data_IF_576570730642
#
_entry.id   IF_576570730642
#
_cell.length_a   1.000
_cell.length_b   1.000
_cell.length_c   1.000
_cell.angle_alpha   90.00
_cell.angle_beta   90.00
_cell.angle_gamma   90.00
#
_symmetry.space_group_name_H-M   'P 1'
#
loop_
_entity.id
_entity.type
_entity.pdbx_description
1 polymer ?
#
# COMPACT_ATOMS: atom_id res chain seq x y z
N UNK A 1 1.37 3.71 22.15
CA UNK A 1 0.12 4.90 21.86
C UNK A 1 -0.50 3.93 22.51
N UNK A 2 -1.23 3.92 23.46
CA UNK A 2 -1.89 3.19 24.64
C UNK A 2 -3.29 3.38 24.86
N UNK A 3 -3.59 5.09 24.57
CA UNK A 3 -4.91 5.72 25.49
C UNK A 3 -5.86 6.20 23.49
N UNK A 4 -6.86 6.54 23.95
CA UNK A 4 -7.41 7.02 22.26
C UNK A 4 -7.10 8.64 22.16
N UNK A 5 -6.50 9.82 23.56
CA UNK A 5 -5.90 10.63 23.35
C UNK A 5 -4.27 10.76 22.68
N UNK A 6 -3.98 9.60 22.79
CA UNK A 6 -2.59 9.51 22.63
C UNK A 6 -2.97 9.35 20.65
N UNK A 7 -3.76 8.63 20.39
CA UNK A 7 -4.31 8.40 18.72
C UNK A 7 -4.66 9.85 18.33
N UNK A 8 -5.73 10.33 18.51
CA UNK A 8 -6.13 11.62 18.14
C UNK A 8 -5.12 12.66 17.95
N UNK A 9 -3.95 12.60 18.94
CA UNK A 9 -3.07 13.75 18.89
C UNK A 9 -1.79 12.76 18.08
N UNK A 10 -1.78 11.86 17.53
CA UNK A 10 -0.99 11.13 16.63
C UNK A 10 -1.60 11.74 15.11
N UNK A 11 -2.46 11.68 15.50
CA UNK A 11 -3.40 11.82 14.11
C UNK A 11 -3.03 13.26 13.80
N UNK A 12 -3.41 14.19 14.26
CA UNK A 12 -2.88 15.87 14.83
C UNK A 12 -1.61 16.16 14.18
N UNK A 13 -0.81 15.54 14.76
CA UNK A 13 0.50 16.05 14.30
C UNK A 13 0.78 15.38 13.06
N UNK A 14 0.04 13.89 12.60
CA UNK A 14 0.66 13.62 11.55
C UNK A 14 -0.33 14.97 10.05
N UNK A 15 -1.08 15.40 10.42
CA UNK A 15 -2.01 16.04 9.57
C UNK A 15 -1.62 17.23 9.58
N UNK A 16 -0.68 18.05 11.17
CA UNK A 16 -0.21 19.13 11.04
C UNK A 16 1.12 19.04 9.96
N UNK A 17 1.90 18.14 10.59
CA UNK A 17 3.32 17.94 9.72
C UNK A 17 2.63 17.64 7.99
N UNK A 18 1.60 17.64 7.57
CA UNK A 18 1.09 17.18 6.25
C UNK A 18 0.87 19.20 5.66
N UNK A 19 -0.05 19.84 6.47
CA UNK A 19 0.30 20.86 6.04
C UNK A 19 1.45 22.05 5.79
N UNK A 20 2.08 21.67 6.72
CA UNK A 20 3.25 22.03 6.82
C UNK A 20 4.37 21.48 5.80
N UNK A 21 4.47 20.70 5.48
CA UNK A 21 5.02 20.23 4.04
C UNK A 21 3.89 21.04 2.91
N UNK A 22 3.19 20.85 2.34
CA UNK A 22 2.49 21.38 1.38
C UNK A 22 2.72 22.89 1.34
N UNK A 23 2.54 23.48 2.52
CA UNK A 23 3.23 25.14 2.56
C UNK A 23 4.29 25.06 2.43
N UNK A 24 5.12 24.58 2.15
CA UNK A 24 6.51 24.24 1.36
C UNK A 24 6.26 23.88 0.17
N UNK A 25 6.08 23.17 0.07
CA UNK A 25 5.80 23.04 -1.39
C UNK A 25 5.00 23.94 -2.17
N UNK A 26 4.26 24.43 -1.73
CA UNK A 26 3.20 26.07 -2.13
C UNK A 26 4.32 26.97 -2.41
N UNK A 27 5.16 27.44 -1.40
CA UNK A 27 6.09 28.26 -1.27
C UNK A 27 7.65 27.99 -2.50
N UNK A 28 8.29 26.69 -2.86
CA UNK A 28 8.78 26.15 -3.86
C UNK A 28 8.00 26.59 -5.32
N UNK A 29 6.74 26.45 -5.71
CA UNK A 29 6.50 26.39 -6.85
C UNK A 29 5.96 27.85 -7.24
N UNK A 30 5.86 28.68 -6.09
CA UNK A 30 5.33 30.36 -6.41
C UNK A 30 7.15 30.70 -6.52
N UNK A 31 8.29 29.99 -5.97
CA UNK A 31 9.20 30.59 -6.51
C UNK A 31 10.16 30.03 -7.76
N UNK A 32 9.46 29.09 -8.68
CA UNK A 32 9.53 28.65 -10.00
C UNK A 32 9.62 29.34 -11.21
N UNK A 33 10.75 29.99 -11.56
CA UNK A 33 10.67 30.30 -13.19
C UNK A 33 10.78 29.72 -14.10
N UNK A 34 10.10 29.64 -15.19
CA UNK A 34 10.51 28.80 -16.08
C UNK A 34 11.28 29.08 -17.20
N UNK A 35 12.86 28.50 -17.57
CA UNK A 35 13.43 28.23 -18.38
C UNK A 35 12.46 28.33 -19.85
N UNK A 36 12.22 29.20 -20.81
CA UNK A 36 11.90 29.15 -21.76
C UNK A 36 12.77 28.73 -22.99
N UNK A 37 13.53 27.59 -23.04
CA UNK A 37 14.76 27.98 -24.16
C UNK A 37 14.54 26.48 -24.63
N UNK A 38 13.54 25.23 -25.24
CA UNK A 38 14.11 24.72 -26.25
C UNK A 38 12.92 24.16 -27.14
N UNK A 39 13.51 23.94 -28.26
CA UNK A 39 11.94 24.14 -29.35
C UNK A 39 11.33 22.54 -30.05
N UNK A 40 10.33 22.21 -30.46
CA UNK A 40 9.40 21.56 -30.42
C UNK A 40 10.50 20.98 -32.26
N UNK A 41 10.18 19.37 -31.46
CA UNK A 41 10.47 17.85 -32.38
C UNK A 41 9.41 17.41 -32.39
N UNK A 42 8.45 17.01 -33.84
CA UNK A 42 7.47 16.48 -34.54
C UNK A 42 7.42 14.90 -34.21
N UNK A 43 6.39 14.90 -33.97
CA UNK A 43 5.81 13.19 -34.17
C UNK A 43 5.58 12.55 -35.40
N UNK A 44 6.30 11.53 -35.75
CA UNK A 44 6.23 10.44 -36.19
C UNK A 44 6.13 8.86 -36.32
N UNK A 45 5.29 7.24 -36.47
CA UNK A 45 5.68 6.65 -36.52
C UNK A 45 6.02 5.42 -35.75
N UNK A 46 4.48 4.54 -35.95
CA UNK A 46 4.72 3.59 -35.19
C UNK A 46 4.55 2.50 -36.34
N UNK A 47 5.40 1.58 -36.72
CA UNK A 47 4.99 0.18 -37.35
C UNK A 47 5.95 -0.57 -37.39
N UNK A 48 5.94 -1.70 -37.07
CA UNK A 48 6.78 -2.99 -37.61
C UNK A 48 7.93 -3.94 -36.90
N UNK A 49 6.96 -5.01 -36.30
CA UNK A 49 7.28 -6.57 -36.56
C UNK A 49 8.39 -7.22 -34.99
N UNK A 50 8.26 -8.45 -34.75
CA UNK A 50 7.86 -9.68 -35.21
C UNK A 50 7.43 -10.32 -34.20
N UNK A 51 6.61 -11.65 -34.30
CA UNK A 51 6.17 -12.49 -33.41
C UNK A 51 7.10 -13.47 -33.88
N UNK A 52 7.88 -14.66 -32.69
CA UNK A 52 7.99 -15.60 -33.21
C UNK A 52 8.97 -16.22 -32.24
N UNK A 53 8.05 -17.36 -31.09
CA UNK A 53 9.00 -18.25 -31.14
C UNK A 53 7.75 -19.53 -29.89
N UNK A 54 7.49 -20.45 -30.59
CA UNK A 54 6.58 -21.26 -30.12
C UNK A 54 7.68 -22.74 -29.84
N UNK A 55 7.41 -23.85 -28.92
CA UNK A 55 6.57 -24.55 -29.35
C UNK A 55 7.05 -25.54 -28.20
N UNK A 56 6.57 -26.75 -27.44
CA UNK A 56 5.27 -27.51 -28.10
C UNK A 56 4.76 -28.39 -26.36
N UNK A 57 3.35 -28.67 -26.76
CA UNK A 57 2.84 -29.29 -26.34
C UNK A 57 2.05 -29.83 -26.83
N UNK A 58 1.43 -31.21 -27.67
CA UNK A 58 0.47 -31.43 -28.59
C UNK A 58 0.24 -32.97 -27.51
N UNK A 59 -0.93 -33.20 -26.70
CA UNK A 59 -1.76 -34.57 -27.05
C UNK A 59 -3.12 -34.49 -26.32
N UNK A 60 -3.80 -35.10 -27.22
CA UNK A 60 -5.24 -35.64 -27.12
C UNK A 60 -6.47 -34.46 -27.42
N UNK A 61 -6.90 -34.19 -28.12
CA UNK A 61 -8.13 -33.45 -28.48
C UNK A 61 -8.91 -34.85 -28.96
N UNK A 62 -10.15 -35.07 -28.68
CA UNK A 62 -11.01 -35.73 -29.07
C UNK A 62 -12.22 -35.25 -29.41
N UNK A 63 -12.50 -34.71 -30.27
CA UNK A 63 -13.58 -33.55 -31.02
C UNK A 63 -15.20 -34.34 -30.35
N UNK A 64 -15.71 -33.41 -29.82
CA UNK A 64 -17.03 -32.89 -29.08
C UNK A 64 -17.64 -31.94 -30.00
N UNK A 65 -19.06 -31.78 -30.14
CA UNK A 65 -19.59 -30.76 -30.84
C UNK A 65 -19.49 -29.55 -30.51
N UNK A 66 -19.21 -28.49 -31.57
CA UNK A 66 -19.25 -27.12 -31.57
C UNK A 66 -20.38 -26.29 -31.36
N UNK A 67 -20.84 -26.60 -29.77
CA UNK A 67 -22.17 -25.25 -29.52
C UNK A 67 -22.05 -24.25 -29.54
N UNK A 68 -22.81 -23.63 -30.60
CA UNK A 68 -23.15 -22.43 -31.02
C UNK A 68 -22.71 -20.37 -29.65
N UNK A 69 -21.61 -19.85 -30.21
CA UNK A 69 -21.22 -19.15 -29.28
C UNK A 69 -23.01 -17.92 -28.82
N UNK A 70 -23.15 -18.11 -27.62
CA UNK A 70 -24.46 -17.12 -27.47
C UNK A 70 -23.54 -15.99 -26.82
N UNK A 71 -24.00 -14.95 -27.90
CA UNK A 71 -23.46 -13.85 -27.82
C UNK A 71 -23.98 -13.26 -25.96
N UNK A 72 -22.75 -13.17 -26.01
CA UNK A 72 -22.79 -12.31 -23.94
C UNK A 72 -23.37 -11.21 -24.22
N UNK A 73 -24.78 -11.36 -23.45
CA UNK A 73 -25.47 -10.23 -22.88
C UNK A 73 -24.11 -9.45 -22.64
N UNK A 74 -24.87 -7.77 -22.94
CA UNK A 74 -24.10 -7.02 -22.36
C UNK A 74 -24.20 -6.53 -20.63
N UNK A 75 -23.34 -6.35 -19.85
CA UNK A 75 -23.74 -6.37 -18.48
C UNK A 75 -24.53 -5.20 -18.59
N UNK A 76 -25.85 -4.90 -17.35
CA UNK A 76 -26.75 -4.01 -17.26
C UNK A 76 -25.57 -2.45 -16.37
N UNK A 77 -23.79 -3.42 -15.73
CA UNK A 77 -23.48 -2.28 -15.12
C UNK A 77 -22.61 -1.67 -15.75
N UNK A 78 -22.56 -2.01 -17.04
CA UNK A 78 -21.11 -1.26 -17.84
C UNK A 78 -21.66 0.10 -18.20
N UNK A 79 -22.22 1.07 -17.79
CA UNK A 79 -22.90 2.12 -17.81
C UNK A 79 -22.81 2.93 -16.74
N UNK A 80 -22.73 2.00 -15.79
CA UNK A 80 -22.08 2.71 -14.44
C UNK A 80 -20.69 3.07 -14.15
N UNK A 81 -20.31 4.27 -13.28
CA UNK A 81 -18.65 4.47 -12.89
C UNK A 81 -18.54 3.67 -11.89
N UNK A 82 -16.74 3.47 -12.51
CA UNK A 82 -16.34 2.40 -11.73
C UNK A 82 -15.97 2.65 -10.52
N UNK A 83 -16.17 1.76 -9.50
CA UNK A 83 -16.01 2.11 -7.93
C UNK A 83 -14.42 2.65 -7.93
N UNK A 84 -14.29 3.82 -6.96
CA UNK A 84 -13.16 4.94 -6.91
C UNK A 84 -12.55 5.72 -8.24
N UNK A 85 -13.36 5.61 -8.92
CA UNK A 85 -13.31 6.61 -10.50
C UNK A 85 -13.60 7.71 -9.74
N UNK A 86 -12.65 8.86 -10.36
CA UNK A 86 -13.21 10.09 -9.73
C UNK A 86 -14.02 10.69 -10.49
N UNK A 87 -15.36 11.24 -10.10
CA UNK A 87 -16.49 11.52 -10.72
C UNK A 87 -16.74 13.27 -10.10
N UNK A 88 -17.38 14.11 -11.33
CA UNK A 88 -17.68 15.45 -10.79
C UNK A 88 -18.40 15.53 -9.63
N UNK A 89 -18.26 16.57 -8.91
CA UNK A 89 -19.34 16.75 -7.76
C UNK A 89 -20.45 17.50 -8.11
N UNK A 90 -20.77 17.81 -9.65
CA UNK A 90 -22.39 17.62 -10.33
C UNK A 90 -22.82 16.17 -10.85
N UNK A 91 -22.20 15.45 -10.54
CA UNK A 91 -22.42 13.82 -11.33
C UNK A 91 -23.66 13.28 -10.34
N UNK A 92 -24.60 13.26 -11.65
CA UNK A 92 -25.91 12.96 -11.13
C UNK A 92 -25.97 10.91 -10.88
N UNK A 93 -26.50 10.06 -10.46
CA UNK A 93 -26.82 9.07 -10.17
C UNK A 93 -27.45 8.39 -11.01
N UNK A 94 -27.33 7.28 -11.75
CA UNK A 94 -28.28 6.48 -12.86
C UNK A 94 -29.33 6.26 -11.82
N UNK A 95 -29.34 5.55 -10.83
CA UNK A 95 -30.54 5.54 -9.69
C UNK A 95 -30.26 6.23 -8.54
N UNK A 96 -31.01 7.64 -8.76
CA UNK A 96 -30.65 8.64 -8.19
C UNK A 96 -32.13 8.82 -6.93
N UNK A 97 -33.63 7.87 -7.46
CA UNK A 97 -34.74 7.60 -6.74
C UNK A 97 -34.22 7.36 -5.88
N UNK A 98 -34.47 7.14 -4.10
CA UNK A 98 -34.53 7.04 -3.44
C UNK A 98 -35.59 6.48 -2.65
N UNK A 99 -36.09 4.67 -2.43
CA UNK A 99 -37.20 4.27 -2.24
C UNK A 99 -37.65 4.59 -0.95
N UNK A 100 -36.92 5.03 0.16
CA UNK A 100 -37.05 5.56 1.15
C UNK A 100 -37.24 7.56 1.09
N UNK A 101 -38.01 7.80 1.76
CA UNK A 101 -38.24 9.61 2.28
C UNK A 101 -37.16 10.09 3.67
N UNK A 102 -36.04 10.55 2.60
CA UNK A 102 -35.07 11.01 3.77
C UNK A 102 -34.22 10.33 4.49
N UNK A 103 -33.71 9.02 3.64
CA UNK A 103 -33.09 8.20 3.88
C UNK A 103 -31.64 8.58 5.36
N UNK A 104 -31.06 9.54 4.62
CA UNK A 104 -30.04 10.12 5.31
C UNK A 104 -30.44 11.54 6.51
N UNK A 105 -31.43 11.66 7.05
CA UNK A 105 -32.25 11.96 8.16
C UNK A 105 -31.13 11.60 9.08
N UNK A 106 -30.53 12.69 9.93
CA UNK A 106 -29.96 12.87 11.37
C UNK A 106 -30.76 11.75 12.28
N UNK A 107 -31.95 12.20 12.10
CA UNK A 107 -32.62 11.44 13.58
C UNK A 107 -32.91 9.94 13.59
N UNK A 108 -32.81 9.60 12.17
CA UNK A 108 -32.40 8.03 12.19
C UNK A 108 -30.96 7.83 12.42
N UNK A 109 -31.02 6.53 13.21
CA UNK A 109 -29.51 6.31 13.69
C UNK A 109 -28.44 6.00 12.78
N UNK A 110 -26.94 6.78 12.95
CA UNK A 110 -25.92 6.22 12.12
C UNK A 110 -26.15 4.84 11.43
N UNK A 111 -26.27 3.68 12.18
CA UNK A 111 -25.51 2.49 11.18
C UNK A 111 -26.45 2.37 10.08
N UNK A 112 -28.54 2.39 10.00
CA UNK A 112 -28.91 2.31 9.24
C UNK A 112 -28.94 3.59 7.62
N UNK A 113 -28.27 4.75 8.47
CA UNK A 113 -27.76 5.40 7.26
C UNK A 113 -26.43 5.27 6.58
N UNK A 114 -25.59 4.95 7.11
CA UNK A 114 -24.40 3.84 6.34
C UNK A 114 -24.43 3.12 5.33
N UNK A 115 -25.50 2.46 6.23
CA UNK A 115 -25.86 0.98 5.47
C UNK A 115 -26.76 1.15 4.79
N UNK A 116 -27.45 2.16 4.39
CA UNK A 116 -28.07 2.54 3.37
C UNK A 116 -27.27 3.12 1.78
N UNK A 117 -26.50 4.07 2.49
CA UNK A 117 -25.25 4.71 1.60
C UNK A 117 -24.53 3.61 1.29
N UNK A 118 -23.91 2.31 1.61
CA UNK A 118 -23.20 1.48 1.07
C UNK A 118 -23.99 0.23 -0.13
N UNK A 119 -25.35 0.57 0.53
CA UNK A 119 -26.06 -0.51 -1.15
C UNK A 119 -26.36 0.74 -1.78
N UNK A 120 -27.02 2.02 -1.25
CA UNK A 120 -27.07 3.13 -2.97
C UNK A 120 -25.60 3.31 -3.80
N UNK A 121 -24.71 3.13 -2.72
CA UNK A 121 -23.35 3.23 -3.62
C UNK A 121 -22.74 1.98 -4.80
N UNK A 122 -23.15 0.46 -3.60
CA UNK A 122 -22.61 -0.91 -4.81
C UNK A 122 -24.06 -0.47 -5.83
N UNK A 123 -25.09 -0.16 -5.81
CA UNK A 123 -25.94 0.26 -6.69
C UNK A 123 -26.20 0.70 -7.59
N UNK A 124 -24.98 2.04 -7.51
CA UNK A 124 -24.86 3.22 -8.57
C UNK A 124 -23.06 3.12 -8.86
N UNK A 125 -22.21 2.31 -8.71
CA UNK A 125 -20.97 1.65 -9.16
C UNK A 125 -21.09 0.34 -9.79
N UNK A 126 -19.86 0.20 -10.50
CA UNK A 126 -19.19 -0.68 -11.17
C UNK A 126 -18.12 -0.96 -10.06
N UNK A 127 -17.84 -2.30 -9.83
CA UNK A 127 -17.32 -3.47 -8.94
C UNK A 127 -16.57 -4.62 -10.10
N UNK A 128 -15.08 -3.97 -10.09
CA UNK A 128 -14.34 -5.17 -10.68
C UNK A 128 -14.33 -6.28 -9.61
N UNK A 129 -14.07 -7.51 -9.85
CA UNK A 129 -13.78 -8.64 -8.49
C UNK A 129 -12.58 -7.82 -7.28
N UNK A 130 -11.73 -7.45 -8.13
CA UNK A 130 -10.12 -7.10 -7.26
C UNK A 130 -11.01 -5.70 -6.70
N UNK A 131 -12.11 -4.41 -7.21
CA UNK A 131 -11.83 -3.88 -6.22
C UNK A 131 -13.19 -3.78 -5.22
N UNK A 132 -14.32 -4.87 -5.55
CA UNK A 132 -15.05 -5.42 -4.59
C UNK A 132 -14.33 -5.80 -3.42
N UNK A 133 -13.27 -7.05 -3.58
CA UNK A 133 -12.82 -7.32 -2.31
C UNK A 133 -11.80 -6.56 -1.44
N UNK A 134 -11.13 -5.28 -1.97
CA UNK A 134 -10.80 -4.19 -1.14
C UNK A 134 -11.60 -3.57 -0.43
N UNK A 135 -12.73 -3.30 -1.13
CA UNK A 135 -13.97 -2.44 -0.82
C UNK A 135 -14.69 -3.27 0.24
N UNK A 136 -14.93 -4.41 0.17
CA UNK A 136 -15.60 -5.40 1.07
C UNK A 136 -14.67 -5.45 2.12
N UNK A 137 -13.02 -5.48 1.90
CA UNK A 137 -11.82 -5.65 3.24
C UNK A 137 -12.05 -4.29 3.84
N UNK A 138 -11.92 -3.30 3.36
CA UNK A 138 -11.88 -1.73 4.36
C UNK A 138 -13.18 -1.62 5.16
N UNK A 139 -14.44 -2.44 4.43
CA UNK A 139 -15.83 -2.36 5.16
C UNK A 139 -15.87 -3.17 6.17
N UNK A 140 -15.04 -4.28 6.49
CA UNK A 140 -14.97 -5.85 7.51
C UNK A 140 -14.11 -4.48 8.33
N UNK A 141 -12.78 -4.24 7.79
CA UNK A 141 -11.67 -3.77 8.74
C UNK A 141 -12.66 -2.57 9.89
N UNK A 142 -13.02 -2.06 9.31
CA UNK A 142 -14.32 -0.50 9.97
C UNK A 142 -15.29 -1.36 10.66
N UNK A 143 -15.58 -2.86 11.08
CA UNK A 143 -16.84 -3.22 11.50
C UNK A 143 -17.58 -3.74 10.94
N UNK A 144 -17.78 -3.74 9.78
CA UNK A 144 -19.29 -4.01 9.22
C UNK A 144 -19.27 -4.97 8.20
N UNK A 145 -20.62 -5.93 8.87
CA UNK A 145 -20.82 -7.61 8.79
C UNK A 145 -20.79 -7.47 7.41
N UNK A 146 -19.83 -7.60 6.14
CA UNK A 146 -20.33 -8.14 4.50
C UNK A 146 -20.60 -9.21 4.39
N UNK A 147 -21.60 -9.21 4.37
CA UNK A 147 -22.33 -10.88 3.95
C UNK A 147 -22.45 -10.83 2.62
N UNK A 148 -22.79 -12.78 2.79
CA UNK A 148 -22.63 -13.33 1.04
C UNK A 148 -24.05 -13.17 0.27
N UNK A 149 -24.76 -12.29 1.17
CA UNK A 149 -26.41 -12.01 0.39
C UNK A 149 -26.45 -10.93 -0.11
N UNK A 150 -25.52 -9.80 -0.12
CA UNK A 150 -25.35 -8.16 0.02
C UNK A 150 -25.57 -7.90 -1.44
N UNK A 151 -26.32 -8.55 -2.56
CA UNK A 151 -26.56 -8.38 -3.85
C UNK A 151 -27.65 -9.59 -4.25
N UNK A 152 -28.75 -9.76 -3.35
CA UNK A 152 -30.13 -10.24 -3.45
C UNK A 152 -30.48 -9.40 -3.83
N UNK A 153 -31.00 -8.26 -3.25
CA UNK A 153 -31.83 -7.00 -3.66
C UNK A 153 -33.24 -7.22 -4.40
N UNK A 154 -33.94 -8.41 -3.85
CA UNK A 154 -34.81 -8.50 -4.31
C UNK A 154 -36.00 -8.58 -2.87
N UNK A 155 -37.22 -7.45 -2.94
CA UNK A 155 -37.67 -8.17 -2.02
C UNK A 155 -38.22 -9.30 -2.65
N UNK A 156 -38.59 -10.19 -2.01
CA UNK A 156 -39.27 -11.07 -2.05
C UNK A 156 -40.74 -10.90 -1.62
N UNK A 157 -41.77 -11.44 -2.28
CA UNK A 157 -43.15 -11.32 -1.76
C UNK A 157 -43.71 -11.08 -0.34
N UNK A 158 -42.59 -11.82 0.51
CA UNK A 158 -42.51 -11.33 1.73
C UNK A 158 -42.19 -10.09 2.13
N UNK A 159 -41.72 -9.32 2.05
CA UNK A 159 -40.74 -8.30 2.27
C UNK A 159 -41.57 -6.65 1.40
N UNK A 160 -42.65 -7.23 0.74
CA UNK A 160 -43.80 -6.27 1.57
C UNK A 160 -44.74 -5.84 2.45
N UNK A 161 -45.02 -4.76 3.29
CA UNK A 161 -46.16 -4.03 4.38
C UNK A 161 -47.28 -4.59 3.34
N UNK A 162 -47.76 -4.33 4.54
CA UNK A 162 -49.77 -5.03 3.76
C UNK A 162 -50.10 -4.01 2.76
N UNK A 163 -49.44 -2.70 2.74
CA UNK A 163 -49.65 -1.86 1.27
C UNK A 163 -49.17 -1.80 0.22
N UNK A 164 -48.00 -2.67 0.13
CA UNK A 164 -46.98 -3.38 -0.76
C UNK A 164 -46.00 -2.40 -0.73
N UNK A 165 -45.89 -1.41 0.01
CA UNK A 165 -44.39 -0.58 0.45
C UNK A 165 -43.26 -1.53 0.96
N UNK A 166 -42.14 -1.36 0.41
CA UNK A 166 -41.02 -1.92 0.26
C UNK A 166 -40.40 -2.31 1.71
N UNK A 167 -40.57 -2.93 2.68
CA UNK A 167 -39.97 -3.10 3.94
C UNK A 167 -38.70 -3.32 3.75
N UNK A 168 -37.54 -1.81 3.98
CA UNK A 168 -36.73 -2.12 3.89
C UNK A 168 -35.97 -2.88 5.12
N UNK A 169 -36.21 -2.54 6.52
CA UNK A 169 -36.01 -2.98 7.44
C UNK A 169 -35.88 -5.06 7.02
N UNK A 170 -36.89 -5.50 6.50
CA UNK A 170 -36.92 -6.69 6.52
C UNK A 170 -35.90 -7.23 5.31
N UNK A 171 -36.45 -6.36 4.10
CA UNK A 171 -35.45 -6.63 2.91
C UNK A 171 -33.56 -6.25 3.28
N UNK A 172 -33.43 -5.86 3.96
CA UNK A 172 -31.82 -5.31 4.30
C UNK A 172 -31.16 -6.06 5.57
N UNK A 173 -31.84 -6.92 6.11
CA UNK A 173 -31.48 -7.40 7.43
C UNK A 173 -30.38 -8.60 7.02
N UNK A 174 -29.84 -8.66 5.92
CA UNK A 174 -28.95 -9.71 5.60
C UNK A 174 -27.56 -8.82 4.25
N UNK A 175 -27.87 -7.45 4.82
CA UNK A 175 -26.74 -6.87 3.26
C UNK A 175 -25.44 -6.62 3.41
N UNK A 176 -25.72 -5.57 4.39
CA UNK A 176 -24.27 -5.06 5.38
C UNK A 176 -24.85 -4.58 6.79
N UNK A 177 -24.25 -5.56 7.91
CA UNK A 177 -24.29 -4.61 9.43
C UNK A 177 -23.63 -3.92 10.00
N UNK A 178 -24.32 -2.31 10.53
CA UNK A 178 -23.44 -1.89 11.19
C UNK A 178 -24.25 -2.23 12.56
N UNK A 179 -22.72 -2.41 13.44
CA UNK A 179 -23.55 -2.59 14.63
C UNK A 179 -23.47 -1.63 15.63
N UNK A 180 -24.90 -1.71 16.25
CA UNK A 180 -25.55 -0.28 16.91
C UNK A 180 -24.74 0.17 18.57
N UNK A 181 -25.29 1.54 18.33
CA UNK A 181 -24.05 2.14 19.72
C UNK A 181 -24.21 2.18 20.85
N UNK A 182 -25.01 0.34 21.32
CA UNK A 182 -25.24 -0.12 22.29
C UNK A 182 -24.81 -0.63 23.37
N UNK A 183 -23.02 -0.70 22.93
CA UNK A 183 -21.90 -1.05 23.63
C UNK A 183 -21.13 0.35 24.05
N UNK A 184 -20.65 0.42 25.75
CA UNK A 184 -20.13 1.57 26.20
C UNK A 184 -18.61 1.48 25.92
N UNK A 185 -18.07 0.58 24.71
CA UNK A 185 -16.63 1.00 23.91
C UNK A 185 -17.21 1.30 22.71
N UNK A 186 -18.33 1.63 22.09
CA UNK A 186 -18.67 1.71 20.42
C UNK A 186 -18.24 3.36 20.48
N UNK A 187 -17.05 3.25 19.26
CA UNK A 187 -17.27 4.28 18.91
C UNK A 187 -16.22 4.69 17.63
N UNK A 188 -17.02 5.70 16.89
CA UNK A 188 -17.07 5.87 15.32
C UNK A 188 -15.62 6.97 15.13
N UNK A 189 -14.86 6.38 14.12
CA UNK A 189 -13.92 7.19 13.55
C UNK A 189 -13.57 7.18 12.46
N UNK A 190 -13.92 7.76 11.37
CA UNK A 190 -13.51 7.09 9.64
C UNK A 190 -11.88 7.96 9.49
N UNK A 191 -11.69 8.86 10.06
CA UNK A 191 -9.99 8.88 10.29
C UNK A 191 -8.76 7.93 10.56
N UNK A 192 -9.68 7.17 11.91
CA UNK A 192 -8.59 6.64 12.30
C UNK A 192 -8.83 4.97 11.81
N UNK A 193 -9.88 4.54 11.00
CA UNK A 193 -10.02 3.47 10.46
C UNK A 193 -9.16 3.52 9.08
N UNK A 194 -9.70 4.25 8.38
CA UNK A 194 -8.69 5.08 7.57
C UNK A 194 -7.37 5.12 7.49
N UNK A 195 -6.86 5.50 8.25
CA UNK A 195 -5.39 5.32 8.61
C UNK A 195 -4.81 4.11 9.07
N UNK A 196 -5.57 3.12 9.75
CA UNK A 196 -4.67 1.91 10.37
C UNK A 196 -4.82 0.91 9.34
N UNK A 197 -5.99 1.12 8.30
CA UNK A 197 -6.77 0.14 7.04
C UNK A 197 -4.64 0.48 6.13
N UNK A 198 -5.21 1.55 5.43
CA UNK A 198 -4.21 2.62 4.60
C UNK A 198 -2.95 1.93 5.27
N UNK A 199 -2.73 2.40 6.44
CA UNK A 199 -1.45 2.46 6.82
C UNK A 199 -0.43 1.28 7.30
N UNK A 200 -1.48 -0.19 7.60
CA UNK A 200 -0.95 -0.72 8.34
C UNK A 200 -1.79 -2.09 8.17
N UNK A 201 -2.78 -2.30 8.09
CA UNK A 201 -3.92 -3.70 7.88
C UNK A 201 -4.05 -4.08 6.15
N UNK A 202 -4.13 -3.41 5.39
CA UNK A 202 -3.63 -3.43 3.70
C UNK A 202 -2.17 -3.72 3.56
N UNK A 203 -1.51 -2.81 3.83
CA UNK A 203 -0.07 -3.65 3.53
C UNK A 203 0.25 -4.61 3.79
N UNK A 204 0.12 -5.31 5.30
CA UNK A 204 0.09 -6.27 5.64
C UNK A 204 -0.86 -7.75 4.93
N UNK A 205 -2.34 -7.35 4.60
CA UNK A 205 -2.68 -8.23 4.12
C UNK A 205 -2.08 -8.41 2.89
N UNK A 206 -3.10 -9.96 2.32
CA UNK A 206 -3.12 -10.77 1.28
C UNK A 206 -3.44 -9.67 0.04
N UNK A 207 -4.20 -8.77 0.24
CA UNK A 207 -4.94 -7.99 -1.04
C UNK A 207 -3.52 -7.25 -1.55
N UNK A 208 -2.75 -6.18 -1.39
CA UNK A 208 -1.69 -5.85 -1.50
C UNK A 208 -0.64 -6.72 -2.42
N UNK A 209 -0.74 -7.18 -3.70
CA UNK A 209 0.15 -8.47 -4.24
C UNK A 209 0.82 -7.57 -5.13
N UNK A 210 0.47 -6.75 -6.08
CA UNK A 210 0.51 -5.86 -6.90
C UNK A 210 0.55 -4.07 -6.96
N UNK A 211 1.27 -3.94 -7.74
CA UNK A 211 1.32 -2.40 -7.43
C UNK A 211 -0.19 -1.66 -7.81
N UNK A 212 -0.97 -2.08 -8.61
CA UNK A 212 -2.27 -1.72 -9.11
C UNK A 212 -2.81 -1.57 -7.43
N UNK A 213 -3.13 -2.92 -6.66
CA UNK A 213 -3.71 -2.81 -5.70
C UNK A 213 -3.00 -1.93 -4.58
N UNK A 214 -2.10 -1.33 -4.72
CA UNK A 214 -1.64 -0.01 -3.68
C UNK A 214 -2.10 1.25 -4.57
N UNK A 215 -2.34 1.22 -5.55
CA UNK A 215 -3.03 2.39 -6.56
C UNK A 215 -4.58 2.42 -5.90
N UNK A 216 -5.08 1.38 -6.43
CA UNK A 216 -6.51 1.05 -6.54
C UNK A 216 -7.12 1.44 -5.07
N UNK A 217 -7.17 0.93 -4.12
CA UNK A 217 -6.99 0.35 -2.80
C UNK A 217 -7.31 2.39 -2.06
N UNK A 218 -6.43 2.72 -2.09
CA UNK A 218 -6.99 4.74 -1.62
C UNK A 218 -8.12 5.13 -2.71
N UNK A 219 -7.92 5.29 -3.67
CA UNK A 219 -8.88 5.61 -4.45
C UNK A 219 -10.78 5.19 -4.16
N UNK A 220 -10.44 4.00 -4.01
CA UNK A 220 -11.78 3.25 -3.56
C UNK A 220 -12.51 3.36 -2.19
N UNK A 221 -11.61 3.77 -1.28
CA UNK A 221 -11.82 4.73 -0.11
C UNK A 221 -12.03 5.83 0.30
N UNK A 222 -11.59 6.40 -0.90
CA UNK A 222 -11.55 8.32 -1.14
C UNK A 222 -12.86 8.66 -1.16
N UNK A 223 -13.49 7.33 -2.81
CA UNK A 223 -14.58 7.76 -3.35
C UNK A 223 -15.79 7.08 -2.82
N UNK A 224 -15.74 6.61 -1.90
CA UNK A 224 -16.64 6.14 -0.45
C UNK A 224 -16.62 7.26 0.55
N UNK A 225 -15.75 7.68 1.05
CA UNK A 225 -15.80 8.37 2.11
C UNK A 225 -16.35 10.01 1.36
N UNK A 226 -16.13 10.40 0.05
CA UNK A 226 -16.41 11.65 -0.66
C UNK A 226 -17.80 11.33 -1.30
N UNK A 227 -18.96 9.82 -1.16
CA UNK A 227 -19.84 9.64 -1.33
C UNK A 227 -20.80 10.07 -0.16
N UNK A 228 -20.56 9.67 1.06
CA UNK A 228 -20.62 9.90 2.54
C UNK A 228 -20.54 11.44 3.00
N UNK A 229 -20.07 11.99 2.09
CA UNK A 229 -19.95 13.65 2.59
C UNK A 229 -20.80 14.37 1.55
N UNK A 230 -20.67 13.85 0.14
CA UNK A 230 -21.87 14.89 -1.09
C UNK A 230 -23.08 14.36 -0.53
N UNK A 231 -23.34 13.46 0.12
CA UNK A 231 -25.22 12.78 0.10
C UNK A 231 -25.18 13.36 1.81
N UNK A 232 -24.21 13.87 2.49
CA UNK A 232 -24.66 14.29 3.85
C UNK A 232 -25.18 13.07 5.07
N UNK A 233 -24.08 11.66 4.85
CA UNK A 233 -24.88 10.82 5.65
C UNK A 233 -24.68 11.04 6.84
N UNK A 234 -23.46 11.26 7.24
CA UNK A 234 -23.44 11.57 8.61
C UNK A 234 -22.56 13.05 8.65
N UNK A 235 -23.16 14.19 9.30
CA UNK A 235 -22.86 15.17 9.49
C UNK A 235 -22.66 15.49 10.68
N UNK A 236 -22.83 14.89 11.65
CA UNK A 236 -22.15 15.14 13.19
C UNK A 236 -20.53 14.24 12.65
N UNK A 237 -20.06 13.43 12.18
CA UNK A 237 -18.70 13.05 11.52
C UNK A 237 -18.27 14.28 10.02
N UNK A 238 -18.79 15.55 10.23
CA UNK A 238 -18.06 16.07 8.95
C UNK A 238 -16.76 16.39 8.99
N UNK A 239 -15.79 16.84 10.06
CA UNK A 239 -14.90 16.85 10.11
C UNK A 239 -14.24 15.90 9.84
N UNK A 240 -14.54 14.50 10.77
CA UNK A 240 -13.90 13.55 10.68
C UNK A 240 -13.57 12.68 9.18
N UNK A 241 -14.59 13.07 8.92
CA UNK A 241 -14.46 12.50 6.96
C UNK A 241 -13.82 12.92 6.45
N UNK A 242 -13.63 14.50 6.53
CA UNK A 242 -12.62 15.53 5.85
C UNK A 242 -10.67 15.03 6.39
N UNK A 243 -11.04 14.48 7.36
CA UNK A 243 -9.41 14.22 8.02
C UNK A 243 -9.09 12.66 7.08
N UNK A 244 -10.22 11.85 7.17
CA UNK A 244 -10.44 10.60 6.66
C UNK A 244 -9.90 10.64 4.99
N UNK A 245 -10.04 11.82 4.35
CA UNK A 245 -9.86 11.97 3.20
C UNK A 245 -8.54 12.50 2.89
N UNK A 246 -8.00 13.22 3.90
CA UNK A 246 -6.59 13.85 4.06
C UNK A 246 -5.90 12.54 3.81
N UNK A 247 -6.23 11.70 4.66
CA UNK A 247 -5.06 10.29 4.36
C UNK A 247 -5.36 9.52 3.26
N UNK A 248 -6.38 9.36 3.04
CA UNK A 248 -6.15 8.62 1.58
C UNK A 248 -5.45 9.15 0.33
N UNK A 249 -5.79 10.66 0.46
CA UNK A 249 -4.81 11.82 -0.70
C UNK A 249 -3.29 11.58 -0.23
N UNK A 250 -2.93 11.35 0.76
CA UNK A 250 -1.16 10.87 1.31
C UNK A 250 -0.99 9.44 0.76
N UNK A 251 -2.69 8.62 1.19
CA UNK A 251 -2.29 6.82 0.53
C UNK A 251 -1.90 7.26 -1.02
N UNK A 252 -3.02 7.62 -1.76
CA UNK A 252 -2.65 7.70 -3.15
C UNK A 252 -1.09 7.58 -3.79
N UNK A 253 -0.06 8.67 -3.23
CA UNK A 253 1.18 8.36 -3.34
C UNK A 253 2.01 7.83 -2.59
N UNK A 254 1.76 8.00 -1.54
CA UNK A 254 2.79 6.85 -0.43
C UNK A 254 2.46 5.32 -0.99
N UNK A 255 1.23 4.58 -1.18
CA UNK A 255 1.15 3.42 -1.35
C UNK A 255 2.24 2.59 -2.29
N UNK A 256 1.85 3.46 -3.40
CA UNK A 256 2.92 2.82 -4.76
C UNK A 256 4.64 2.97 -4.35
N UNK A 257 4.94 4.06 -3.42
CA UNK A 257 6.18 4.01 -3.03
C UNK A 257 6.45 2.86 -2.40
N UNK A 258 5.91 2.72 -1.35
CA UNK A 258 5.71 1.72 -0.20
C UNK A 258 6.10 0.33 -1.18
N UNK A 259 4.84 0.13 -1.81
CA UNK A 259 5.17 -1.19 -2.64
C UNK A 259 6.25 -1.32 -3.58
N UNK A 260 6.94 -0.68 -4.20
CA UNK A 260 8.13 -0.15 -5.23
C UNK A 260 9.48 -0.60 -3.81
N UNK A 261 9.20 0.37 -3.13
CA UNK A 261 10.55 0.24 -2.26
C UNK A 261 11.02 -1.22 -1.64
N UNK A 262 9.84 -1.79 -1.10
CA UNK A 262 10.52 -3.38 -0.14
C UNK A 262 10.94 -3.83 -1.59
N UNK A 263 10.92 -3.93 -2.72
CA UNK A 263 11.43 -4.66 -3.86
C UNK A 263 12.68 -4.11 -3.90
N UNK A 264 13.30 -2.91 -3.47
CA UNK A 264 14.22 -1.94 -3.71
C UNK A 264 15.20 -2.68 -2.12
N UNK A 265 14.68 -2.33 -1.19
CA UNK A 265 15.67 -2.65 0.23
C UNK A 265 15.93 -4.03 0.04
N UNK A 266 17.51 -4.17 1.18
CA UNK A 266 18.38 -2.92 1.12
C UNK A 266 18.76 -1.72 0.82
N UNK A 267 18.91 -2.10 -0.39
CA UNK A 267 20.08 -1.61 -1.98
C UNK A 267 21.10 -2.19 -1.67
N UNK A 268 22.13 -1.82 -2.77
CA UNK A 268 23.28 -2.87 -3.21
C UNK A 268 24.21 -2.30 -2.24
N UNK A 269 24.11 -1.26 -1.68
CA UNK A 269 25.75 -0.87 -0.81
C UNK A 269 25.06 -1.76 0.80
N UNK A 270 24.21 -1.64 1.11
CA UNK A 270 23.89 -2.29 2.24
C UNK A 270 23.69 -4.26 1.86
N UNK A 271 23.35 -4.32 0.96
CA UNK A 271 23.90 -6.02 0.34
C UNK A 271 24.82 -6.16 0.27
N UNK A 272 25.95 -5.19 -0.10
CA UNK A 272 27.43 -5.55 -0.33
C UNK A 272 28.23 -6.11 1.42
N UNK A 273 27.46 -4.95 2.22
CA UNK A 273 27.93 -4.97 3.41
C UNK A 273 27.48 -6.02 4.28
N UNK A 274 26.57 -6.31 3.67
CA UNK A 274 25.68 -8.35 4.21
C UNK A 274 26.72 -9.34 4.12
N UNK A 275 27.00 -9.40 2.14
CA UNK A 275 27.95 -10.27 1.77
C UNK A 275 29.57 -10.19 2.51
N UNK A 276 29.70 -8.78 3.03
CA UNK A 276 31.25 -9.04 3.32
C UNK A 276 31.55 -8.88 4.85
N UNK A 277 30.41 -8.65 5.81
CA UNK A 277 30.61 -8.54 7.46
C UNK A 277 29.56 -9.48 7.93
N UNK A 278 28.66 -10.31 7.05
CA UNK A 278 27.77 -11.20 7.86
C UNK A 278 26.03 -10.54 7.31
N UNK A 279 24.93 -11.53 7.48
CA UNK A 279 23.88 -11.72 7.42
C UNK A 279 23.32 -12.46 6.30
N UNK A 280 21.73 -12.07 6.27
CA UNK A 280 21.24 -13.30 4.94
C UNK A 280 21.74 -13.78 3.65
N UNK A 281 22.85 -12.80 3.18
CA UNK A 281 23.57 -12.76 1.76
C UNK A 281 24.79 -13.54 2.11
N UNK A 282 25.24 -13.35 3.60
CA UNK A 282 26.77 -13.96 4.05
C UNK A 282 26.75 -15.71 3.71
N UNK A 283 25.79 -16.10 4.28
CA UNK A 283 25.78 -17.29 3.97
C UNK A 283 25.93 -18.33 2.86
N UNK A 284 25.58 -17.78 2.01
CA UNK A 284 25.32 -17.98 0.02
C UNK A 284 27.04 -17.54 0.00
N UNK A 285 27.52 -16.32 0.67
CA UNK A 285 28.97 -16.22 0.06
C UNK A 285 29.98 -16.94 1.18
N UNK A 286 29.50 -17.67 1.79
CA UNK A 286 30.41 -18.37 2.51
C UNK A 286 29.98 -20.29 2.44
N UNK A 287 29.23 -20.27 1.53
CA UNK A 287 29.59 -21.26 0.51
C UNK A 287 31.02 -22.18 0.53
N UNK A 288 31.56 -23.06 1.58
CA UNK A 288 32.89 -23.26 1.83
C UNK A 288 33.34 -23.52 0.39
N UNK A 289 34.33 -22.94 -0.53
CA UNK A 289 35.08 -23.10 -1.23
C UNK A 289 36.27 -24.61 -1.55
N UNK A 290 36.48 -24.69 -0.03
CA UNK A 290 37.32 -25.87 0.16
C UNK A 290 36.74 -27.18 -0.48
N UNK A 291 35.60 -27.49 -0.37
CA UNK A 291 34.74 -28.98 -1.29
C UNK A 291 35.26 -28.74 -2.50
N UNK A 292 35.28 -27.76 -3.38
CA UNK A 292 35.56 -27.47 -4.49
C UNK A 292 37.00 -27.24 -4.95
N UNK A 293 37.99 -27.25 -4.26
CA UNK A 293 39.20 -27.27 -4.29
C UNK A 293 40.03 -28.37 -5.43
N UNK A 294 39.24 -29.24 -5.39
CA UNK A 294 39.09 -29.83 -6.67
C UNK A 294 38.51 -30.01 -7.89
N UNK A 295 37.66 -28.73 -8.05
CA UNK A 295 36.64 -28.29 -9.23
C UNK A 295 37.26 -28.20 -10.51
N UNK A 296 37.10 -28.97 -11.17
CA UNK A 296 37.65 -28.35 -12.62
C UNK A 296 37.10 -26.74 -13.20
N UNK A 297 37.66 -25.87 -13.77
CA UNK A 297 37.39 -24.23 -13.75
C UNK A 297 36.20 -23.94 -14.36
N UNK A 298 35.31 -25.38 -15.52
CA UNK A 298 34.02 -25.08 -15.73
C UNK A 298 33.23 -24.65 -14.47
N UNK A 299 32.87 -25.26 -13.87
CA UNK A 299 32.47 -25.86 -12.42
C UNK A 299 32.96 -24.44 -11.48
N UNK A 300 34.20 -24.03 -11.24
CA UNK A 300 34.03 -23.10 -10.10
C UNK A 300 33.47 -21.77 -11.23
N UNK A 301 33.51 -21.69 -12.34
CA UNK A 301 33.22 -20.39 -12.99
C UNK A 301 31.13 -20.90 -12.97
N UNK A 302 30.67 -21.61 -12.96
CA UNK A 302 29.26 -21.93 -13.00
C UNK A 302 28.90 -21.44 -11.75
N UNK A 303 29.56 -22.01 -10.74
CA UNK A 303 29.30 -22.09 -9.12
C UNK A 303 29.15 -20.42 -9.03
N UNK A 304 30.79 -19.53 -9.09
CA UNK A 304 30.70 -18.10 -9.02
C UNK A 304 29.35 -17.83 -9.77
N UNK A 305 28.72 -17.81 -11.11
CA UNK A 305 27.69 -17.43 -11.68
C UNK A 305 26.52 -17.47 -10.87
N UNK A 306 26.19 -18.90 -10.59
CA UNK A 306 25.14 -19.14 -9.74
C UNK A 306 25.34 -18.10 -8.16
N UNK A 307 26.24 -18.19 -7.84
CA UNK A 307 26.57 -17.16 -6.84
C UNK A 307 26.08 -15.60 -6.83
N UNK A 308 26.86 -15.27 -7.76
CA UNK A 308 26.58 -13.80 -8.25
C UNK A 308 25.19 -14.01 -8.17
N UNK A 309 24.16 -14.23 -9.20
CA UNK A 309 22.62 -14.96 -9.54
C UNK A 309 22.01 -15.00 -8.15
N UNK A 310 22.45 -15.54 -6.88
CA UNK A 310 21.38 -15.76 -5.90
C UNK A 310 22.23 -14.55 -4.81
N UNK A 311 23.43 -13.76 -5.19
CA UNK A 311 23.59 -12.82 -4.39
C UNK A 311 23.24 -11.54 -4.48
N UNK A 312 22.97 -11.27 -6.28
CA UNK A 312 23.14 -10.28 -6.77
C UNK A 312 23.89 -9.36 -7.12
N UNK A 313 25.15 -9.69 -6.78
CA UNK A 313 26.64 -9.35 -7.25
C UNK A 313 27.36 -10.14 -6.61
N UNK A 314 28.35 -9.82 -7.14
CA UNK A 314 29.80 -10.13 -6.92
C UNK A 314 30.96 -10.12 -5.68
N UNK A 315 31.74 -10.82 -4.85
CA UNK A 315 32.09 -10.29 -3.82
C UNK A 315 33.31 -9.03 -4.50
N UNK A 316 34.15 -9.35 -5.30
CA UNK A 316 35.11 -8.04 -5.76
C UNK A 316 33.99 -6.87 -5.82
N UNK A 317 32.79 -6.90 -6.24
CA UNK A 317 31.73 -5.68 -6.59
C UNK A 317 31.54 -5.21 -5.33
N UNK A 318 31.13 -6.57 -4.36
CA UNK A 318 30.75 -5.68 -2.84
C UNK A 318 31.80 -5.03 -2.12
N UNK A 319 33.15 -5.44 -2.67
CA UNK A 319 34.46 -4.43 -2.15
C UNK A 319 34.56 -2.86 -2.51
N UNK A 320 34.23 -3.33 -3.90
CA UNK A 320 34.42 -1.74 -4.32
C UNK A 320 33.51 -0.52 -4.00
N UNK A 321 32.74 -1.18 -3.65
CA UNK A 321 30.94 -0.55 -3.35
C UNK A 321 30.91 -0.20 -1.55
N UNK A 322 31.23 -0.97 -0.90
CA UNK A 322 31.83 -0.65 0.76
C UNK A 322 32.97 -0.01 1.03
N UNK A 323 33.72 0.30 0.00
CA UNK A 323 35.07 0.73 -0.03
C UNK A 323 34.29 2.08 -0.02
N UNK A 324 33.80 2.75 -0.68
CA UNK A 324 33.53 4.47 -0.62
C UNK A 324 32.49 4.77 0.38
N UNK A 325 32.62 4.09 1.52
CA UNK A 325 31.90 4.75 2.87
C UNK A 325 32.92 4.21 4.26
N UNK A 326 33.66 2.91 4.18
CA UNK A 326 34.13 2.08 4.65
C UNK A 326 35.53 1.83 4.36
N UNK A 327 37.03 3.06 4.07
CA UNK A 327 37.73 2.82 3.71
C UNK A 327 38.43 1.63 3.93
N UNK A 328 38.65 1.23 5.57
CA UNK A 328 39.45 0.05 6.10
C UNK A 328 38.22 -1.09 6.13
N UNK A 329 38.09 -1.37 4.70
CA UNK A 329 36.94 -2.62 4.85
C UNK A 329 37.26 -4.12 4.59
N UNK A 330 38.60 -4.57 4.87
CA UNK A 330 39.25 -5.76 4.82
C UNK A 330 38.99 -6.27 6.56
N UNK A 331 38.36 -7.30 7.02
CA UNK A 331 38.34 -7.93 8.20
C UNK A 331 37.59 -6.65 8.92
N UNK A 332 36.06 -6.08 9.07
CA UNK A 332 35.32 -5.83 10.47
C UNK A 332 34.44 -6.73 10.48
N UNK A 333 34.75 -6.45 12.09
CA UNK A 333 33.53 -7.53 12.82
C UNK A 333 32.49 -6.67 13.22
N UNK A 334 30.78 -7.78 13.27
CA UNK A 334 29.93 -7.28 13.96
C UNK A 334 29.96 -7.09 15.35
N UNK A 335 29.34 -5.91 15.94
CA UNK A 335 29.38 -5.96 17.66
C UNK A 335 28.19 -5.61 18.16
N UNK A 336 27.07 -5.62 17.23
CA UNK A 336 25.70 -5.58 17.79
C UNK A 336 24.73 -5.45 16.09
N UNK A 337 23.69 -6.12 16.86
CA UNK A 337 22.86 -6.94 15.65
C UNK A 337 21.09 -6.33 16.60
N UNK A 338 20.25 -5.75 15.70
CA UNK A 338 19.01 -5.34 16.47
C UNK A 338 18.04 -5.82 15.07
N UNK A 339 17.36 -7.02 15.37
CA UNK A 339 16.58 -7.65 14.62
C UNK A 339 15.03 -7.71 14.53
N UNK A 340 14.18 -7.25 13.79
CA UNK A 340 13.03 -6.85 13.64
C UNK A 340 12.64 -5.85 13.93
N UNK A 341 13.43 -4.91 14.52
CA UNK A 341 13.43 -3.15 14.87
C UNK A 341 12.49 -2.53 14.18
N UNK A 342 11.20 -2.40 14.44
CA UNK A 342 10.32 -1.03 13.99
C UNK A 342 11.06 -0.30 14.02
N UNK A 343 11.20 0.61 12.71
CA UNK A 343 12.20 1.62 12.64
C UNK A 343 11.55 3.22 11.44
N UNK A 344 11.12 4.51 12.15
CA UNK A 344 11.10 5.04 11.13
C UNK A 344 12.42 5.85 10.35
N UNK A 345 11.99 6.50 9.09
CA UNK A 345 13.05 7.31 8.56
C UNK A 345 12.80 8.56 9.28
N UNK A 346 13.64 8.94 9.78
CA UNK A 346 13.47 10.53 10.85
C UNK A 346 14.36 11.45 9.84
N UNK A 347 15.18 11.36 9.07
CA UNK A 347 15.84 12.20 8.29
C UNK A 347 16.50 11.89 6.80
N UNK A 348 15.94 12.11 5.71
CA UNK A 348 17.13 11.95 4.80
C UNK A 348 17.75 12.88 4.43
N UNK A 349 19.34 12.27 4.37
CA UNK A 349 20.63 13.52 3.80
C UNK A 349 20.40 13.97 2.96
N UNK A 350 21.01 15.51 2.53
CA UNK A 350 21.21 16.22 1.35
C UNK A 350 21.89 15.33 0.14
N UNK A 351 21.83 15.22 -1.43
CA UNK A 351 22.13 15.11 -2.00
C UNK A 351 21.68 15.74 -3.24
N UNK A 352 23.06 16.39 -4.31
CA UNK A 352 22.69 17.16 -5.15
C UNK A 352 21.93 16.78 -6.31
N UNK A 353 21.01 17.18 -7.10
CA UNK A 353 19.80 16.96 -8.59
C UNK A 353 20.95 16.29 -9.57
N UNK A 354 21.90 16.52 -9.66
CA UNK A 354 22.31 16.30 -10.63
C UNK A 354 23.90 15.26 -10.26
N UNK A 355 23.52 14.50 -8.71
CA UNK A 355 24.27 13.30 -8.34
C UNK A 355 23.86 12.06 -9.42
N UNK A 356 25.06 11.70 -9.36
CA UNK A 356 24.50 9.47 -9.97
C UNK A 356 23.99 9.25 -8.97
N UNK A 357 22.43 8.13 -9.57
CA UNK A 357 22.00 7.30 -9.01
C UNK A 357 22.77 5.96 -7.87
N UNK A 358 23.85 6.50 -8.14
CA UNK A 358 24.84 5.50 -7.21
C UNK A 358 25.40 6.04 -5.99
N UNK A 359 24.79 7.41 -5.96
CA UNK A 359 25.84 8.05 -4.78
C UNK A 359 24.68 8.03 -3.53
N UNK A 360 25.85 7.40 -2.52
CA UNK A 360 25.53 7.23 -1.33
C UNK A 360 24.73 8.37 -0.30
N UNK A 361 23.86 8.52 0.20
CA UNK A 361 23.30 9.56 0.85
C UNK A 361 22.51 8.74 2.15
N UNK A 362 23.48 9.28 3.00
CA UNK A 362 23.14 9.04 4.86
C UNK A 362 21.42 9.29 5.39
N UNK A 363 21.04 8.23 5.67
CA UNK A 363 19.64 8.17 6.35
C UNK A 363 19.28 7.99 7.21
N UNK A 364 19.31 9.03 8.38
CA UNK A 364 18.83 8.89 9.71
C UNK A 364 17.65 7.87 9.89
N UNK A 365 17.35 6.94 10.38
CA UNK A 365 16.63 5.93 11.16
C UNK A 365 16.81 6.40 12.59
N UNK A 366 15.27 6.10 13.24
CA UNK A 366 14.72 6.27 14.76
C UNK A 366 14.34 5.02 14.88
N UNK A 367 14.59 4.45 16.05
CA UNK A 367 13.46 3.36 16.63
C UNK A 367 11.81 3.87 17.18
N UNK A 368 10.84 3.10 16.14
CA UNK A 368 9.94 3.91 16.43
C UNK A 368 9.29 3.75 17.20
N UNK A 369 9.62 2.74 19.10
CA UNK A 369 8.95 2.82 19.99
C UNK A 369 9.77 3.69 20.47
N UNK A 370 11.02 4.06 20.81
CA UNK A 370 11.94 4.74 21.45
C UNK A 370 12.92 5.43 20.87
N UNK A 371 12.02 6.96 20.04
CA UNK A 371 12.80 8.11 18.95
C UNK A 371 14.04 8.52 19.20
N UNK A 372 14.74 7.88 20.56
CA UNK A 372 15.73 8.69 21.27
C UNK A 372 17.30 7.58 20.34
N UNK A 373 16.90 6.18 20.14
CA UNK A 373 17.73 5.88 19.80
C UNK A 373 17.52 5.58 17.93
N UNK A 374 19.08 6.27 17.40
CA UNK A 374 18.89 6.89 16.03
C UNK A 374 20.02 5.79 15.34
N UNK A 375 20.20 5.85 14.20
CA UNK A 375 21.12 4.91 13.56
C UNK A 375 20.86 5.45 12.08
N UNK A 376 22.22 5.60 11.80
CA UNK A 376 22.95 6.28 10.33
C UNK A 376 23.14 5.07 9.27
N UNK A 377 22.46 4.81 8.38
CA UNK A 377 22.99 4.00 6.88
C UNK A 377 22.97 4.80 5.99
N UNK A 378 23.45 4.04 4.65
CA UNK A 378 23.58 5.08 3.64
C UNK A 378 22.47 4.15 2.77
N UNK A 379 22.39 4.66 1.30
CA UNK A 379 21.21 4.27 0.23
C UNK A 379 21.74 4.95 -1.01
N UNK A 380 21.74 4.04 -2.26
CA UNK A 380 21.60 5.09 -3.52
C UNK A 380 20.74 5.99 -3.72
N UNK A 381 20.74 7.25 -3.97
CA UNK A 381 20.21 8.16 -4.53
C UNK A 381 18.80 7.73 -5.52
N UNK A 382 19.04 6.50 -6.32
CA UNK A 382 17.75 5.61 -7.05
C UNK A 382 16.81 5.55 -5.96
N UNK A 383 17.03 5.17 -4.62
CA UNK A 383 15.95 4.79 -3.63
C UNK A 383 15.25 5.63 -2.85
N UNK A 384 15.74 6.98 -3.39
CA UNK A 384 15.27 8.40 -2.29
C UNK A 384 13.92 8.91 -3.23
N UNK A 385 13.41 8.62 -4.26
CA UNK A 385 12.60 8.20 -5.44
C UNK A 385 11.19 7.51 -4.40
N UNK A 386 11.42 6.88 -3.89
CA UNK A 386 10.15 6.23 -3.39
C UNK A 386 10.60 6.29 -1.96
N UNK A 387 11.77 6.89 -1.26
CA UNK A 387 11.70 7.01 0.56
C UNK A 387 11.25 8.70 0.86
N UNK A 388 10.20 8.61 1.63
CA UNK A 388 9.68 9.37 2.64
C UNK A 388 10.38 9.65 3.98
N UNK A 389 10.69 10.27 4.24
CA UNK A 389 10.83 10.62 5.93
C UNK A 389 9.25 10.70 6.44
N UNK A 390 9.32 10.41 7.58
CA UNK A 390 8.30 9.14 8.12
C UNK A 390 7.80 7.92 8.01
N UNK A 391 8.72 7.04 6.86
CA UNK A 391 7.75 6.17 6.66
C UNK A 391 8.73 4.73 7.93
N UNK A 392 8.12 3.98 7.87
CA UNK A 392 7.96 2.88 8.58
C UNK A 392 8.54 1.36 8.14
N UNK A 393 9.72 1.27 8.30
CA UNK A 393 9.52 -0.65 8.14
C UNK A 393 10.16 -1.39 9.47
N UNK A 394 10.12 -2.89 8.98
CA UNK A 394 10.83 -3.50 10.12
C UNK A 394 12.38 -3.71 9.52
N UNK A 395 12.85 -3.45 10.25
CA UNK A 395 14.85 -3.75 9.97
C UNK A 395 15.43 -4.90 10.79
N UNK A 396 16.10 -5.13 10.23
CA UNK A 396 17.43 -6.22 10.82
C UNK A 396 18.65 -5.38 9.93
N UNK A 397 19.54 -4.79 11.17
CA UNK A 397 20.28 -3.79 11.09
C UNK A 397 21.96 -4.34 11.80
N UNK A 398 23.22 -4.16 11.58
CA UNK A 398 24.46 -4.68 12.23
C UNK A 398 24.95 -3.78 12.14
N UNK A 399 25.82 -3.45 13.63
CA UNK A 399 26.90 -1.76 13.45
C UNK A 399 28.44 -3.02 13.98
N UNK A 400 28.80 -2.25 12.80
CA UNK A 400 30.34 -2.78 12.80
C UNK A 400 31.35 -2.08 13.73
N UNK A 401 32.38 -2.65 13.96
CA UNK A 401 33.67 -2.54 15.04
C UNK A 401 34.15 -0.81 14.55
N UNK A 402 33.91 -0.42 13.76
CA UNK A 402 33.63 1.05 12.72
C UNK A 402 32.91 2.06 13.72
N UNK A 403 31.77 1.25 14.07
CA UNK A 403 30.87 1.97 14.37
C UNK A 403 29.61 2.42 13.66
N UNK A 404 30.03 2.00 12.07
CA UNK A 404 28.81 2.09 10.88
C UNK A 404 28.06 1.15 10.97
N UNK A 405 26.79 0.95 10.82
CA UNK A 405 25.40 0.59 10.84
C UNK A 405 24.78 0.31 9.16
N UNK A 406 24.84 -1.11 9.00
CA UNK A 406 24.31 -1.46 7.74
C UNK A 406 23.02 -2.28 7.60
N UNK A 407 22.07 -2.14 6.86
CA UNK A 407 20.68 -2.51 6.73
C UNK A 407 20.99 -3.69 6.22
N UNK A 408 20.98 -4.90 6.77
CA UNK A 408 20.87 -6.62 6.59
C UNK A 408 19.14 -7.06 5.17
N UNK A 409 18.37 -6.76 6.26
CA UNK A 409 16.57 -6.80 5.40
C UNK A 409 16.00 -5.36 6.33
N UNK A 410 15.05 -5.09 5.08
CA UNK A 410 13.87 -4.32 5.76
C UNK A 410 12.63 -5.15 4.78
N UNK A 411 11.73 -5.12 5.63
CA UNK A 411 9.95 -5.96 5.33
C UNK A 411 9.34 -5.02 5.93
N UNK A 412 7.73 -4.66 5.28
CA UNK A 412 6.86 -4.40 5.82
C UNK A 412 6.81 -3.04 6.02
N UNK A 413 7.05 -2.62 4.79
CA UNK A 413 7.33 -1.07 4.58
C UNK A 413 5.68 -0.29 4.42
N UNK A 414 6.08 0.60 5.22
CA UNK A 414 4.53 1.43 5.49
C UNK A 414 4.50 2.85 5.17
N UNK A 415 3.23 3.84 5.17
CA UNK A 415 3.67 4.86 4.68
C UNK A 415 4.05 5.90 5.96
N UNK A 416 4.30 7.07 5.32
CA UNK A 416 4.57 8.00 6.46
C UNK A 416 3.19 8.20 7.97
N UNK A 417 1.71 8.42 7.25
CA UNK A 417 0.74 8.05 8.08
C UNK A 417 0.57 6.76 9.01
N UNK A 418 1.94 5.87 9.16
CA UNK A 418 1.21 4.73 10.30
C UNK A 418 1.23 4.75 11.06
N UNK A 419 0.12 3.65 11.77
CA UNK A 419 -0.76 3.75 12.98
C UNK A 419 -0.43 2.73 13.30
N UNK A 420 -0.29 1.80 14.70
CA UNK A 420 0.07 1.41 15.40
C UNK A 420 -1.29 0.47 14.96
N UNK A 421 -1.65 -0.54 14.61
CA UNK A 421 -3.26 -1.39 14.70
C UNK A 421 -3.31 -1.95 16.01
N UNK A 422 -4.28 -1.35 16.78
CA UNK A 422 -4.96 -1.82 18.20
C UNK A 422 -6.24 -3.12 17.91
N UNK A 423 -6.77 -2.91 17.18
CA UNK A 423 -7.70 -3.11 16.67
C UNK A 423 -7.73 -5.04 15.91
N UNK A 424 -6.41 -5.37 15.79
CA UNK A 424 -6.03 -6.45 15.51
C UNK A 424 -5.34 -7.36 16.49
N UNK A 425 -5.66 -8.62 17.25
CA UNK A 425 -4.84 -9.00 17.95
C UNK A 425 -3.32 -9.03 17.60
N UNK A 426 -2.61 -8.70 18.56
CA UNK A 426 -0.88 -8.62 17.83
C UNK A 426 -0.23 -9.70 17.65
N UNK A 427 -1.52 -10.83 18.06
CA UNK A 427 -0.39 -12.64 18.24
C UNK A 427 -0.98 -13.41 16.44
N UNK A 428 -1.72 -12.18 15.69
CA UNK A 428 -2.76 -12.59 14.47
C UNK A 428 -1.24 -12.50 13.65
N UNK A 429 -0.18 -13.09 13.54
CA UNK A 429 0.39 -13.41 12.09
C UNK A 429 -0.15 -14.00 11.17
N UNK A 430 -0.24 -13.07 10.29
CA UNK A 430 -1.22 -13.87 8.78
C UNK A 430 -0.24 -15.06 8.23
N UNK A 431 1.04 -15.90 8.91
CA UNK A 431 1.18 -16.88 8.27
C UNK A 431 0.80 -18.13 8.86
N UNK A 432 -0.07 -18.98 8.40
CA UNK A 432 -0.38 -20.28 8.29
C UNK A 432 -0.61 -20.77 6.97
#
# INVERSE_FOLDING_TARGET
>A
MESQEDRQRYLEDVLASIEDRRAQEEEEDANYVPDTSQPDEDNQNADGLPNGLATPTNLLQREAPKKKKKKKKKSKTAALPEAGAELPDDYKEKNNEDPIENPYDPSRPLSARVEYAIWKYKKNHRFTDNKKRVFDHYLRYGGINVGPNAFQGRATSADQGPEGEVDWEAANAHTDQVPEEEDEDFYVSFSEVAQAYLGNYFTRSSLNIGVQDATDAPLIVDAFLRYLQMRNVCPEYADDLVKAREITALAKVELPKCKNLVYLLPGNFNKACSILYGGKLSAAAEVDSDWMAGANKKMRAMMGSFLDDVMGMSVPEARTLVKKIIPEHSKRLVTDERVNLLVQVANIGEVAEDASDETLVPIRLAAFADRSDTYTIHFEKSLLEYLLEGMVFKATMNKLDSGHWYLDSAVEVQPTFYMVDTATDPNLDFFD
#
